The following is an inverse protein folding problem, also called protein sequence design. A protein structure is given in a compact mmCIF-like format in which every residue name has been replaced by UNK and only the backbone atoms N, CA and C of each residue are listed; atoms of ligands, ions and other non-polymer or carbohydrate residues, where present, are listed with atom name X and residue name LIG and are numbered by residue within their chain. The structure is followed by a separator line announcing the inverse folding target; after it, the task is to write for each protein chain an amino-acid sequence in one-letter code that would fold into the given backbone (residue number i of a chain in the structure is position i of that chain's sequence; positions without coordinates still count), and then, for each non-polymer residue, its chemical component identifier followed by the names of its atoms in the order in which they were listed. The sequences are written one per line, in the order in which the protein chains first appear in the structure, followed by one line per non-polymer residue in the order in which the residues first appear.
data_IF_945969726930
#
_entry.id   IF_945969726930
#
_cell.length_a   1.000
_cell.length_b   1.000
_cell.length_c   1.000
_cell.angle_alpha   90.00
_cell.angle_beta   90.00
_cell.angle_gamma   90.00
#
_symmetry.space_group_name_H-M   'P 1'
#
loop_
_entity.id
_entity.type
_entity.pdbx_description
1 polymer ?
#
# COMPACT_ATOMS: atom_id res chain seq x y z
N UNK A 1 -5.91 13.01 7.70
CA UNK A 1 -6.46 12.12 7.84
C UNK A 1 -5.94 11.42 9.88
N UNK A 2 -6.61 11.31 10.66
CA UNK A 2 -5.39 11.19 11.96
C UNK A 2 -5.76 9.40 11.83
N UNK A 3 -5.41 8.58 12.22
CA UNK A 3 -5.27 6.99 11.70
C UNK A 3 -6.11 7.09 13.75
N UNK A 4 -7.07 6.40 13.68
CA UNK A 4 -7.78 5.84 14.92
C UNK A 4 -8.84 4.37 14.68
N UNK A 5 -8.79 4.02 15.81
CA UNK A 5 -10.01 3.00 15.71
C UNK A 5 -11.35 2.73 14.98
N UNK A 6 -11.31 4.42 14.94
CA UNK A 6 -12.82 4.65 14.21
C UNK A 6 -12.44 5.03 12.42
N UNK A 7 -11.55 5.78 12.64
CA UNK A 7 -10.85 6.27 11.07
C UNK A 7 -10.64 5.05 10.62
N UNK A 8 -9.99 4.20 11.12
CA UNK A 8 -9.58 2.83 9.83
C UNK A 8 -10.74 1.84 10.06
N UNK A 9 -11.75 1.93 10.68
CA UNK A 9 -12.80 0.58 10.72
C UNK A 9 -13.55 1.12 9.80
N UNK A 10 -13.93 2.57 10.03
CA UNK A 10 -15.33 3.41 8.89
C UNK A 10 -14.36 3.99 7.90
N UNK A 11 -13.44 3.59 7.44
CA UNK A 11 -12.89 4.23 6.46
C UNK A 11 -12.82 3.42 4.77
N UNK A 12 -13.79 4.05 4.45
CA UNK A 12 -14.01 3.74 2.73
C UNK A 12 -13.64 3.94 1.57
N UNK A 13 -12.74 3.27 0.36
CA UNK A 13 -12.18 3.72 -0.57
C UNK A 13 -13.12 4.81 -1.33
N UNK A 14 -12.34 6.20 -1.46
CA UNK A 14 -12.89 7.19 -2.35
C UNK A 14 -12.72 6.76 -3.89
N UNK A 15 -11.52 6.62 -4.26
CA UNK A 15 -11.11 6.69 -5.53
C UNK A 15 -11.49 5.27 -6.47
N UNK A 16 -11.60 5.12 -7.36
CA UNK A 16 -11.97 3.60 -8.29
C UNK A 16 -11.09 3.09 -9.03
N UNK A 17 -9.51 3.14 -8.27
CA UNK A 17 -8.22 2.30 -9.22
C UNK A 17 -8.69 1.14 -8.36
N UNK A 18 -8.30 0.01 -9.44
CA UNK A 18 -8.25 -1.33 -9.34
C UNK A 18 -9.59 -1.82 -8.80
N UNK A 19 -10.49 -1.05 -9.06
CA UNK A 19 -12.05 -1.12 -8.48
C UNK A 19 -12.32 -1.10 -6.97
N UNK A 20 -11.71 -0.53 -6.49
CA UNK A 20 -11.48 -0.38 -5.24
C UNK A 20 -12.67 0.83 -3.96
N UNK A 21 -13.46 1.57 -5.33
CA UNK A 21 -14.15 2.35 -4.69
C UNK A 21 -15.54 1.80 -3.51
N UNK A 22 -15.53 2.21 -2.37
CA UNK A 22 -16.56 1.50 -1.54
C UNK A 22 -15.82 0.35 -0.61
N UNK A 23 -14.51 0.55 -0.99
CA UNK A 23 -14.05 -1.33 -0.57
C UNK A 23 -13.55 -0.59 0.90
N UNK A 24 -14.03 -1.48 1.82
CA UNK A 24 -13.54 -0.94 3.68
C UNK A 24 -11.75 -2.07 3.78
N UNK A 25 -10.93 -1.37 3.31
CA UNK A 25 -9.66 -2.09 3.42
C UNK A 25 -9.08 -2.80 5.41
N UNK A 26 -9.99 -2.26 6.33
CA UNK A 26 -9.64 -2.22 7.56
C UNK A 26 -8.46 -2.89 8.33
N UNK A 27 -7.33 -2.57 9.58
CA UNK A 27 -6.14 -2.69 9.33
C UNK A 27 -5.74 -3.69 9.43
N UNK A 28 -5.91 -4.65 8.81
CA UNK A 28 -4.95 -5.32 7.98
C UNK A 28 -4.61 -5.35 6.47
N UNK A 29 -5.18 -4.04 6.43
CA UNK A 29 -4.94 -3.97 4.51
C UNK A 29 -4.24 -2.23 4.60
N UNK A 30 -4.53 -1.45 5.84
CA UNK A 30 -3.72 0.01 5.85
C UNK A 30 -2.12 -0.03 6.10
N UNK A 31 -1.47 0.16 5.44
CA UNK A 31 -0.17 0.05 5.38
C UNK A 31 0.55 1.10 6.57
N UNK A 32 1.35 1.34 7.51
CA UNK A 32 1.99 1.86 8.13
C UNK A 32 3.24 2.39 8.06
N UNK A 33 4.21 1.38 7.63
CA UNK A 33 5.63 1.18 7.68
C UNK A 33 6.03 0.82 5.87
N UNK A 34 6.48 0.86 4.83
CA UNK A 34 7.45 0.09 3.69
C UNK A 34 9.33 0.47 4.28
N UNK A 35 9.67 -0.67 3.76
CA UNK A 35 11.25 -0.64 3.68
C UNK A 35 11.95 -0.66 2.74
N UNK A 36 10.83 -0.45 1.52
CA UNK A 36 11.37 0.44 0.39
C UNK A 36 12.16 1.49 0.41
N UNK A 37 12.99 1.45 -0.21
CA UNK A 37 13.53 2.86 -0.09
C UNK A 37 15.27 2.91 -1.22
N UNK A 38 14.72 3.44 -2.57
CA UNK A 38 15.48 4.14 -3.49
C UNK A 38 15.00 6.13 -3.82
N UNK A 39 16.05 7.05 -3.48
CA UNK A 39 15.60 8.02 -3.42
C UNK A 39 15.15 8.69 -4.23
N UNK A 40 14.58 8.28 -5.17
CA UNK A 40 14.04 8.84 -6.94
C UNK A 40 12.60 8.57 -7.48
N UNK A 41 11.81 6.84 -6.43
CA UNK A 41 10.44 7.10 -6.84
C UNK A 41 10.29 5.77 -5.73
N UNK A 42 9.35 6.34 -4.79
CA UNK A 42 8.76 5.48 -3.90
C UNK A 42 7.41 5.29 -4.23
N UNK A 43 7.10 5.21 -5.67
CA UNK A 43 5.61 4.63 -6.61
C UNK A 43 6.27 3.24 -6.46
N UNK A 44 7.34 2.74 -6.89
CA UNK A 44 8.10 1.50 -7.66
C UNK A 44 9.11 1.27 -6.69
N UNK A 45 8.94 -0.41 -6.90
CA UNK A 45 10.17 -1.33 -6.87
C UNK A 45 11.22 -0.70 -7.56
N UNK A 46 13.12 -0.48 -7.25
CA UNK A 46 13.92 -0.22 -7.99
C UNK A 46 14.51 -0.92 -8.12
N UNK A 47 15.77 -1.71 -9.01
CA UNK A 47 16.85 -2.27 -9.27
C UNK A 47 18.07 -1.28 -7.55
N UNK A 48 17.86 -0.33 -7.20
CA UNK A 48 19.00 0.15 -6.56
C UNK A 48 17.91 0.24 -4.77
N UNK A 49 16.71 -0.06 -4.98
CA UNK A 49 16.44 -0.48 -3.24
C UNK A 49 17.15 -2.23 -2.49
N UNK A 50 16.67 -1.64 -1.81
CA UNK A 50 17.65 -2.38 -0.38
C UNK A 50 17.68 -3.90 -0.75
N UNK A 51 15.39 -4.07 -1.66
CA UNK A 51 15.77 -5.51 -1.63
C UNK A 51 15.65 -5.70 -3.29
N UNK A 52 15.65 -4.56 -4.42
CA UNK A 52 15.93 -4.76 -5.55
C UNK A 52 14.41 -4.45 -6.10
N UNK A 53 14.36 -4.91 -6.93
CA UNK A 53 12.65 -4.91 -8.12
C UNK A 53 11.91 -6.76 -7.15
N UNK A 54 12.36 -6.84 -6.59
CA UNK A 54 11.50 -8.32 -5.71
C UNK A 54 10.21 -7.88 -4.91
N UNK A 55 10.23 -7.02 -4.32
CA UNK A 55 9.18 -7.10 -3.45
C UNK A 55 10.24 -5.87 -2.02
N UNK A 56 9.12 -5.63 -1.14
CA UNK A 56 9.51 -4.78 0.13
C UNK A 56 8.76 -5.47 1.33
N UNK A 57 8.83 -5.51 2.21
CA UNK A 57 8.37 -5.64 4.13
C UNK A 57 7.41 -4.51 4.16
N UNK A 58 6.55 -5.12 4.89
CA UNK A 58 5.24 -3.87 4.78
C UNK A 58 4.55 -4.05 6.35
N UNK A 59 4.54 -3.28 7.38
CA UNK A 59 3.78 -3.29 8.54
C UNK A 59 2.51 -2.57 8.28
N UNK A 60 1.16 -3.39 8.79
CA UNK A 60 0.34 -2.85 8.90
C UNK A 60 -0.82 -2.49 10.09
N UNK A 61 -1.49 -1.95 9.81
CA UNK A 61 -1.70 -1.13 11.14
C UNK A 61 -2.54 -2.24 12.52
N UNK A 62 -2.90 -3.74 11.65
CA UNK A 62 -2.81 -4.39 13.08
C UNK A 62 -2.08 -5.22 13.66
N UNK A 63 -0.79 -4.69 13.43
CA UNK A 63 0.85 -4.77 13.68
C UNK A 63 1.53 -6.32 12.77
N UNK A 64 1.07 -6.83 12.20
CA UNK A 64 1.68 -7.69 10.79
C UNK A 64 2.18 -7.27 10.31
N UNK A 65 3.60 -8.12 9.91
CA UNK A 65 4.40 -8.25 8.66
C UNK A 65 4.32 -8.84 7.32
N UNK A 66 3.84 -8.33 6.04
CA UNK A 66 4.23 -9.33 5.18
C UNK A 66 5.13 -8.81 4.24
N UNK A 67 5.79 -9.71 3.41
CA UNK A 67 6.47 -9.54 2.14
C UNK A 67 5.74 -9.26 1.02
N UNK A 68 5.67 -7.99 0.35
CA UNK A 68 4.80 -7.68 -0.53
C UNK A 68 5.58 -7.55 -2.06
N UNK A 69 5.47 -8.54 -2.56
CA UNK A 69 6.07 -8.97 -4.31
C UNK A 69 5.84 -7.83 -4.87
N UNK A 70 6.79 -7.23 -5.87
CA UNK A 70 6.88 -6.27 -7.39
C UNK A 70 5.34 -6.36 -7.52
N UNK A 71 5.04 -7.31 -7.95
CA UNK A 71 3.61 -7.54 -8.45
C UNK A 71 2.41 -7.54 -8.07
N UNK A 72 2.18 -7.06 -6.72
CA UNK A 72 1.39 -6.90 -5.94
C UNK A 72 1.08 -5.45 -4.86
N UNK A 73 2.51 -4.88 -5.18
CA UNK A 73 3.05 -3.12 -4.52
C UNK A 73 2.05 -2.41 -5.18
N UNK A 74 1.89 -2.26 -6.00
CA UNK A 74 1.18 -1.08 -6.83
C UNK A 74 -0.80 -0.72 -5.68
N UNK A 75 -0.92 -2.53 -6.38
CA UNK A 75 -2.43 -2.68 -5.74
C UNK A 75 -2.80 -2.64 -4.35
N UNK A 76 -1.14 -3.50 -3.16
CA UNK A 76 -1.40 -2.90 -1.69
C UNK A 76 -1.01 -1.76 -1.27
N UNK A 77 -0.52 -0.93 -2.02
CA UNK A 77 -0.33 1.06 -1.67
C UNK A 77 -1.56 1.13 -2.32
N UNK A 78 -2.21 1.25 -3.32
CA UNK A 78 -3.43 1.59 -3.57
C UNK A 78 -4.62 1.86 -2.86
N UNK A 79 -4.69 0.00 -1.95
CA UNK A 79 -5.45 -0.61 -1.50
C UNK A 79 -5.37 0.01 -0.03
N UNK A 80 -3.95 0.30 0.58
CA UNK A 80 -3.79 1.52 1.74
C UNK A 80 -3.55 2.61 1.73
N UNK A 81 -3.91 3.87 0.86
CA UNK A 81 -3.45 5.04 0.71
C UNK A 81 -4.07 5.66 -0.43
N UNK A 82 -5.30 4.98 -1.40
CA UNK A 82 -6.13 5.99 -2.02
C UNK A 82 -5.57 6.55 -2.98
N UNK A 83 -4.32 6.53 -3.38
CA UNK A 83 -3.94 7.79 -3.73
C UNK A 83 -4.06 7.51 -5.40
N UNK A 84 -5.43 7.25 -6.16
CA UNK A 84 -5.70 7.06 -7.34
C UNK A 84 -4.71 6.38 -8.36
N UNK A 85 -4.09 5.93 -7.53
CA UNK A 85 -2.92 4.86 -9.23
C UNK A 85 -3.50 4.30 -9.97
N UNK A 86 -3.05 4.74 -11.93
CA UNK A 86 -3.38 4.31 -12.62
C UNK A 86 -3.45 3.22 -12.29
N UNK A 87 -4.67 2.22 -13.23
CA UNK A 87 -4.72 0.70 -13.83
C UNK A 87 -3.32 0.41 -14.84
N UNK A 88 -2.92 -0.93 -14.33
CA UNK A 88 -1.32 -1.29 -15.10
C UNK A 88 -0.30 -0.62 -14.90
N UNK A 89 0.20 0.28 -14.03
CA UNK A 89 1.36 0.18 -13.00
C UNK A 89 1.90 -1.09 -12.72
N UNK A 90 3.18 -1.52 -13.42
CA UNK A 90 3.13 -2.99 -12.64
C UNK A 90 4.77 -2.57 -12.56
#
# INVERSE_FOLDING_TARGET
MKKTLSSVNSYAHYHNSFGLKGVQPGPTRIMLIGDQGWWDNHDFMQQGDNHGVYGSNMLFCDGHVEWVPTKRFAYVVEMSADGNRPEGLR
#
